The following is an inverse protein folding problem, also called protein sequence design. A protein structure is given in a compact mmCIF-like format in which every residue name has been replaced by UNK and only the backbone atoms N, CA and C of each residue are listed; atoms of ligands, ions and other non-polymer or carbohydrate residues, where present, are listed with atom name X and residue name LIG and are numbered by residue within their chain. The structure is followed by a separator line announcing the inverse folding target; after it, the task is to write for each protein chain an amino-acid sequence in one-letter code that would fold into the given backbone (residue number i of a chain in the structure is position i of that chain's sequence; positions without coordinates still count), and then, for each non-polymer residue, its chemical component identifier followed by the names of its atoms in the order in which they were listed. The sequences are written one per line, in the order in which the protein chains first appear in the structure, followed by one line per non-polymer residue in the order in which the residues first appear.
data_IF_816009453562
#
_entry.id   IF_816009453562
#
_cell.length_a   1.000
_cell.length_b   1.000
_cell.length_c   1.000
_cell.angle_alpha   90.00
_cell.angle_beta   90.00
_cell.angle_gamma   90.00
#
_symmetry.space_group_name_H-M   'P 1'
#
loop_
_entity.id
_entity.type
_entity.pdbx_description
1 polymer ?
#
# COMPACT_ATOMS: atom_id res chain seq x y z
N UNK A 1 -11.44 -21.73 5.68
CA UNK A 1 -12.14 -22.47 3.94
C UNK A 1 -11.42 -22.82 3.22
N UNK A 2 -11.05 -23.87 2.83
CA UNK A 2 -9.69 -24.54 1.62
C UNK A 2 -10.69 -25.12 0.63
N UNK A 3 -11.70 -24.55 0.17
CA UNK A 3 -12.28 -25.11 -1.26
C UNK A 3 -11.91 -23.62 -2.52
N UNK A 4 -12.32 -24.15 -3.57
CA UNK A 4 -12.61 -23.50 -4.27
C UNK A 4 -13.38 -22.73 -4.58
N UNK A 5 -15.16 -23.55 -4.81
CA UNK A 5 -16.41 -23.52 -4.67
C UNK A 5 -17.15 -23.09 -3.49
N UNK A 6 -18.09 -22.42 -2.94
CA UNK A 6 -19.32 -22.10 -2.13
C UNK A 6 -20.40 -22.21 -2.72
N UNK A 7 -21.16 -22.83 -1.68
CA UNK A 7 -22.39 -24.02 -1.90
C UNK A 7 -23.76 -22.65 -1.15
N UNK A 8 -24.30 -22.47 -2.18
CA UNK A 8 -25.88 -21.96 -1.71
C UNK A 8 -27.31 -22.55 -1.62
N UNK A 9 -27.58 -22.29 -0.86
CA UNK A 9 -28.80 -22.94 -0.53
C UNK A 9 -30.28 -22.91 -1.76
N UNK A 10 -30.28 -21.82 -2.09
CA UNK A 10 -31.09 -21.72 -3.21
C UNK A 10 -30.50 -21.56 -4.38
N UNK A 11 -30.94 -21.77 -5.57
CA UNK A 11 -30.39 -21.29 -7.48
C UNK A 11 -30.60 -19.34 -7.24
N UNK A 12 -31.92 -19.36 -6.63
CA UNK A 12 -32.02 -17.65 -6.66
C UNK A 12 -31.05 -16.99 -5.81
N UNK A 13 -30.18 -17.26 -5.04
CA UNK A 13 -29.37 -16.78 -3.88
C UNK A 13 -28.15 -16.49 -4.68
N UNK A 14 -27.56 -17.59 -5.60
CA UNK A 14 -26.34 -17.67 -6.16
C UNK A 14 -26.66 -17.02 -7.45
N UNK A 15 -28.28 -16.75 -7.90
CA UNK A 15 -28.46 -15.63 -9.35
C UNK A 15 -27.80 -14.58 -8.72
N UNK A 16 -28.13 -13.99 -7.30
CA UNK A 16 -28.47 -12.53 -7.02
C UNK A 16 -27.09 -12.40 -6.20
N UNK A 17 -25.84 -12.92 -6.68
CA UNK A 17 -25.13 -12.74 -5.96
C UNK A 17 -24.12 -11.63 -6.45
N UNK A 18 -23.81 -10.20 -5.89
CA UNK A 18 -22.62 -9.55 -6.37
C UNK A 18 -21.41 -10.17 -5.84
N UNK A 19 -20.57 -10.07 -6.76
CA UNK A 19 -19.17 -10.56 -6.19
C UNK A 19 -18.38 -9.56 -5.64
N UNK A 20 -18.61 -8.24 -5.76
CA UNK A 20 -18.04 -6.90 -5.09
C UNK A 20 -18.81 -6.39 -3.83
N UNK A 21 -19.78 -7.45 -3.19
CA UNK A 21 -20.14 -7.22 -2.06
C UNK A 21 -19.20 -7.96 -1.34
N UNK A 22 -18.48 -7.51 0.13
CA UNK A 22 -17.34 -8.04 0.78
C UNK A 22 -18.13 -9.37 1.74
N UNK A 23 -19.30 -10.05 1.85
CA UNK A 23 -19.74 -10.88 2.42
C UNK A 23 -20.55 -12.12 1.39
N UNK A 24 -20.13 -11.96 0.31
CA UNK A 24 -20.86 -12.86 -0.87
C UNK A 24 -19.33 -13.68 -1.56
N UNK A 25 -19.54 -15.01 -1.23
CA UNK A 25 -18.43 -15.56 -1.58
C UNK A 25 -18.66 -16.89 -2.29
N UNK A 26 -18.38 -16.70 -4.10
CA UNK A 26 -18.44 -17.62 -5.42
C UNK A 26 -17.48 -18.58 -5.25
N UNK A 27 -16.31 -17.74 -5.69
CA UNK A 27 -14.94 -18.35 -5.95
C UNK A 27 -13.81 -18.15 -5.29
N UNK A 28 -13.52 -19.41 -4.30
CA UNK A 28 -12.03 -18.78 -3.66
C UNK A 28 -10.61 -17.86 -3.70
N UNK A 29 -10.56 -18.06 -5.71
CA UNK A 29 -9.48 -16.73 -6.14
C UNK A 29 -9.96 -15.55 -6.19
N UNK A 30 -11.17 -14.70 -6.19
CA UNK A 30 -11.63 -13.68 -5.87
C UNK A 30 -12.25 -13.78 -5.12
N UNK A 31 -12.73 -14.43 -3.84
CA UNK A 31 -13.15 -13.91 -2.60
C UNK A 31 -13.11 -15.13 -1.66
N UNK A 32 -12.44 -14.99 -0.67
CA UNK A 32 -12.41 -16.45 0.55
C UNK A 32 -13.03 -15.83 2.03
N UNK A 33 -13.90 -16.43 2.95
CA UNK A 33 -14.33 -16.38 4.24
C UNK A 33 -13.16 -16.07 5.03
N UNK A 34 -12.49 -16.88 4.71
CA UNK A 34 -10.91 -16.46 6.12
C UNK A 34 -10.02 -15.87 5.45
N UNK A 35 -10.03 -15.72 4.22
CA UNK A 35 -9.21 -14.50 3.72
C UNK A 35 -9.55 -12.83 4.32
N UNK A 36 -11.69 -12.68 3.82
CA UNK A 36 -12.34 -11.69 4.31
C UNK A 36 -12.08 -11.38 5.96
N UNK A 37 -12.14 -12.83 6.62
CA UNK A 37 -11.96 -12.33 8.30
C UNK A 37 -10.78 -11.59 8.73
N UNK A 38 -9.29 -12.58 8.18
CA UNK A 38 -8.29 -11.66 8.04
C UNK A 38 -8.17 -10.19 7.81
N UNK A 39 -8.79 -9.62 6.39
CA UNK A 39 -8.80 -8.45 5.89
C UNK A 39 -9.30 -7.26 6.61
N UNK A 40 -10.66 -7.90 6.97
CA UNK A 40 -11.36 -7.00 8.40
C UNK A 40 -10.48 -6.86 9.63
N UNK A 41 -10.02 -7.70 9.98
CA UNK A 41 -9.44 -7.49 11.38
C UNK A 41 -8.48 -6.36 11.36
N UNK A 42 -7.16 -6.97 10.15
CA UNK A 42 -6.11 -5.85 10.14
C UNK A 42 -6.72 -4.60 9.74
N UNK A 43 -7.79 -4.48 8.94
CA UNK A 43 -8.00 -3.08 8.56
C UNK A 43 -8.79 -2.08 9.86
N UNK A 44 -9.37 -3.09 10.98
CA UNK A 44 -9.60 -2.62 12.61
C UNK A 44 -8.29 -2.23 13.11
N UNK A 45 -7.49 -3.54 13.19
CA UNK A 45 -6.39 -2.66 13.91
C UNK A 45 -5.24 -2.01 13.10
N UNK A 46 -5.27 -1.42 12.30
CA UNK A 46 -4.45 -0.17 11.12
C UNK A 46 -6.17 1.25 11.64
N UNK A 47 -7.10 1.06 12.00
CA UNK A 47 -7.98 2.22 12.24
C UNK A 47 -8.07 2.50 9.99
N UNK A 48 -8.23 1.47 9.27
CA UNK A 48 -8.00 1.68 7.75
C UNK A 48 -9.97 1.88 7.43
N UNK A 49 -10.20 1.70 6.57
CA UNK A 49 -11.58 1.61 6.02
C UNK A 49 -11.55 0.09 5.52
N UNK A 50 -10.82 -0.51 4.69
CA UNK A 50 -10.46 -2.02 4.37
C UNK A 50 -8.85 -1.71 4.14
N UNK A 51 -8.48 -3.56 3.90
CA UNK A 51 -7.30 -4.17 3.76
C UNK A 51 -7.88 -5.07 2.99
N UNK A 52 -6.31 -5.74 2.27
CA UNK A 52 -6.31 -6.47 1.25
C UNK A 52 -5.55 -7.31 1.24
N UNK A 53 -5.52 -8.80 1.41
CA UNK A 53 -4.19 -9.48 1.62
C UNK A 53 -3.70 -10.02 0.07
N UNK A 54 -2.48 -9.99 -0.10
CA UNK A 54 -1.52 -10.85 -0.54
C UNK A 54 -0.73 -11.90 -0.40
N UNK A 55 -0.34 -12.86 -1.30
CA UNK A 55 0.96 -13.91 -1.11
C UNK A 55 2.06 -13.34 -0.69
N UNK A 56 2.51 -12.39 -0.47
CA UNK A 56 3.67 -11.66 -0.24
C UNK A 56 3.73 -10.41 -0.22
N UNK A 57 4.64 -9.77 0.96
CA UNK A 57 4.90 -8.31 1.22
C UNK A 57 5.58 -7.36 -0.31
N UNK A 58 6.24 -7.94 -1.23
CA UNK A 58 5.84 -7.49 -2.41
C UNK A 58 5.24 -7.40 -3.16
N UNK A 59 4.36 -8.18 -3.21
CA UNK A 59 3.05 -8.25 -4.22
C UNK A 59 1.94 -6.92 -3.86
N UNK A 60 2.24 -6.92 -2.10
CA UNK A 60 1.52 -5.96 -1.52
C UNK A 60 1.92 -4.66 -1.96
N UNK A 61 3.12 -4.54 -1.88
CA UNK A 61 4.06 -2.80 -2.70
C UNK A 61 3.76 -2.94 -3.73
N UNK A 62 3.96 -3.87 -4.64
CA UNK A 62 4.17 -4.05 -5.79
C UNK A 62 2.38 -3.44 -6.52
N UNK A 63 1.83 -3.91 -5.78
CA UNK A 63 0.11 -3.73 -6.12
C UNK A 63 0.18 -2.03 -5.67
N UNK A 64 0.19 -1.51 -4.52
CA UNK A 64 -0.10 -0.39 -4.04
C UNK A 64 0.54 1.05 -5.08
N UNK A 65 1.80 0.25 -5.61
CA UNK A 65 2.50 1.41 -6.66
C UNK A 65 2.05 1.02 -7.72
N UNK A 66 1.66 0.14 -8.37
CA UNK A 66 0.94 0.39 -9.16
C UNK A 66 -0.95 0.99 -9.66
N UNK A 67 -1.47 0.54 -8.10
CA UNK A 67 -2.76 1.08 -8.16
C UNK A 67 -3.11 2.77 -8.14
N UNK A 68 -1.45 3.38 -7.59
CA UNK A 68 -1.20 4.63 -7.35
C UNK A 68 -0.93 5.59 -8.98
N UNK A 69 0.60 4.83 -9.23
CA UNK A 69 0.91 5.25 -10.45
C UNK A 69 0.25 5.07 -11.55
N UNK A 70 0.13 6.27 -12.61
CA UNK A 70 -0.01 5.64 -14.12
C UNK A 70 1.19 5.60 -14.63
N UNK A 71 1.49 5.87 -15.85
CA UNK A 71 2.80 5.42 -17.08
C UNK A 71 3.01 7.17 -16.80
N UNK A 72 4.23 7.68 -16.67
CA UNK A 72 4.88 8.74 -16.64
C UNK A 72 4.91 9.63 -15.41
N UNK A 73 4.31 8.86 -14.42
CA UNK A 73 4.38 8.97 -12.24
C UNK A 73 5.85 9.55 -12.31
N UNK A 74 5.63 10.66 -11.18
CA UNK A 74 7.14 10.73 -10.65
C UNK A 74 6.73 10.30 -9.15
N UNK A 75 7.65 9.79 -8.75
CA UNK A 75 7.35 9.11 -7.47
C UNK A 75 8.79 9.38 -6.15
N UNK A 76 8.22 10.42 -5.29
CA UNK A 76 9.61 10.34 -4.01
C UNK A 76 9.41 9.44 -3.05
N UNK A 77 10.62 9.16 -3.10
CA UNK A 77 11.07 7.16 -2.08
C UNK A 77 12.05 7.69 -1.11
N UNK A 78 11.82 7.27 -0.17
CA UNK A 78 13.37 7.41 1.00
C UNK A 78 14.12 6.13 0.54
N UNK A 79 15.46 6.63 0.67
CA UNK A 79 16.61 5.88 -0.21
C UNK A 79 16.73 4.46 1.14
N UNK A 80 16.74 4.28 2.67
CA UNK A 80 16.70 3.27 3.15
C UNK A 80 15.52 2.36 3.37
N UNK A 81 14.28 2.20 1.98
CA UNK A 81 13.60 1.54 2.22
C UNK A 81 13.93 0.34 1.44
N UNK A 82 12.66 -1.06 2.08
CA UNK A 82 13.07 -1.92 1.75
C UNK A 82 13.70 -2.67 0.09
N UNK A 83 14.75 -3.16 -0.08
CA UNK A 83 15.80 -3.12 -1.63
C UNK A 83 14.88 -3.42 -2.48
N UNK A 84 13.82 -4.85 -2.59
CA UNK A 84 13.22 -4.96 -3.41
C UNK A 84 12.08 -4.02 -4.11
N UNK A 85 11.49 -2.94 -3.32
CA UNK A 85 11.22 -1.99 -3.45
C UNK A 85 11.89 -1.14 -4.64
N UNK A 86 12.99 -1.07 -3.99
CA UNK A 86 13.80 -0.26 -5.17
C UNK A 86 14.45 -0.80 -6.27
N UNK A 87 14.58 -2.23 -6.24
CA UNK A 87 14.57 -3.02 -7.57
C UNK A 87 13.44 -3.39 -8.29
N UNK A 88 12.08 -2.97 -8.01
CA UNK A 88 11.02 -3.12 -8.92
C UNK A 88 10.69 -1.51 -9.55
N UNK A 89 11.20 -0.63 -8.93
CA UNK A 89 11.08 0.45 -9.34
C UNK A 89 12.73 0.88 -10.58
N UNK A 90 13.25 0.13 -10.56
CA UNK A 90 14.58 0.19 -11.54
C UNK A 90 14.30 -0.35 -12.69
N UNK A 91 13.80 -1.62 -12.13
CA UNK A 91 13.50 -3.06 -13.17
C UNK A 91 12.44 -3.17 -14.33
N UNK A 92 11.36 -2.24 -13.40
CA UNK A 92 10.02 -2.36 -13.77
C UNK A 92 9.70 -0.71 -14.11
N UNK A 93 9.33 -0.46 -12.98
CA UNK A 93 8.61 1.16 -13.02
C UNK A 93 9.71 1.64 -13.87
N UNK A 94 10.90 2.50 -14.08
CA UNK A 94 11.73 3.40 -14.85
C UNK A 94 11.22 2.58 -16.28
N UNK A 95 12.10 1.52 -16.76
CA UNK A 95 11.94 0.99 -18.18
C UNK A 95 11.00 0.66 -18.84
N UNK A 96 9.66 0.09 -18.38
CA UNK A 96 8.27 0.13 -18.63
C UNK A 96 7.34 0.47 -18.56
N UNK A 97 7.44 1.48 -17.40
CA UNK A 97 6.30 2.17 -16.82
C UNK A 97 6.68 3.69 -17.12
N UNK A 98 7.75 4.31 -17.79
CA UNK A 98 8.20 5.50 -17.80
C UNK A 98 8.38 6.15 -16.49
N UNK A 99 8.35 5.77 -15.34
CA UNK A 99 8.53 6.32 -13.80
C UNK A 99 9.35 6.95 -13.96
N UNK A 100 9.97 8.16 -13.21
CA UNK A 100 11.06 9.11 -12.71
C UNK A 100 10.77 8.98 -11.14
N UNK A 101 11.99 8.67 -10.24
CA UNK A 101 12.26 8.67 -8.59
C UNK A 101 13.04 9.79 -8.68
N UNK A 102 12.84 10.13 -7.32
CA UNK A 102 13.64 11.44 -6.77
C UNK A 102 13.92 10.61 -5.06
N UNK A 103 15.26 10.33 -4.73
CA UNK A 103 15.35 9.69 -3.94
C UNK A 103 15.88 10.89 -2.66
N UNK A 104 14.68 10.64 -1.31
CA UNK A 104 15.26 11.35 0.21
C UNK A 104 15.34 10.93 0.99
N UNK A 105 16.78 11.19 1.80
CA UNK A 105 16.98 10.91 3.59
C UNK A 105 15.58 10.49 4.22
N UNK A 106 14.33 11.13 3.94
CA UNK A 106 13.55 11.05 4.82
C UNK A 106 13.45 11.78 6.34
N UNK A 107 14.27 12.32 6.85
CA UNK A 107 14.86 13.31 8.22
C UNK A 107 14.58 14.82 7.87
N UNK A 108 15.12 15.07 6.28
CA UNK A 108 14.99 16.49 6.15
C UNK A 108 13.88 16.93 5.19
N UNK A 109 13.19 17.70 5.95
CA UNK A 109 11.30 18.00 5.22
C UNK A 109 11.45 18.83 4.07
N UNK A 110 12.85 19.62 4.32
CA UNK A 110 12.90 20.76 2.90
C UNK A 110 13.34 19.70 1.63
N UNK A 111 14.13 18.86 1.79
CA UNK A 111 14.59 17.67 1.15
C UNK A 111 13.50 17.43 0.21
N UNK A 112 12.41 16.62 1.33
CA UNK A 112 11.55 15.88 1.00
C UNK A 112 10.25 16.71 0.04
N UNK A 113 10.11 18.23 0.05
CA UNK A 113 9.21 19.25 0.23
C UNK A 113 9.75 19.15 -1.38
N UNK A 114 11.25 19.92 -1.54
CA UNK A 114 11.65 20.54 -2.65
C UNK A 114 11.53 19.18 -3.90
N UNK A 115 11.83 17.43 -3.35
CA UNK A 115 11.08 16.71 -4.01
C UNK A 115 9.97 16.35 -4.76
N UNK A 116 9.02 17.17 -4.82
CA UNK A 116 7.77 16.97 -5.51
C UNK A 116 7.88 18.10 -6.56
N UNK A 117 7.67 17.42 -7.41
CA UNK A 117 7.28 17.94 -9.26
C UNK A 117 5.52 17.85 -9.00
N UNK A 118 5.29 18.37 -9.97
CA UNK A 118 3.96 18.16 -10.41
C UNK A 118 2.85 17.14 -10.95
N UNK A 119 3.73 16.05 -11.60
CA UNK A 119 3.72 14.92 -11.49
C UNK A 119 4.01 14.30 -10.73
N UNK A 120 4.13 14.03 -9.64
CA UNK A 120 4.23 13.50 -8.17
C UNK A 120 2.92 12.88 -7.97
N UNK A 121 2.98 11.32 -8.18
CA UNK A 121 1.50 10.76 -7.32
C UNK A 121 1.79 9.84 -6.39
N UNK A 122 3.35 9.76 -5.90
CA UNK A 122 2.92 8.80 -4.74
C UNK A 122 4.38 8.67 -3.91
N UNK A 123 4.16 9.08 -2.56
CA UNK A 123 6.12 8.75 -1.54
C UNK A 123 5.89 7.43 -0.94
N UNK A 124 6.75 7.12 -1.31
CA UNK A 124 7.51 5.69 -0.43
C UNK A 124 8.14 6.02 0.98
N UNK A 125 7.10 5.36 2.02
CA UNK A 125 8.41 5.65 2.92
C UNK A 125 8.27 4.62 3.65
N UNK A 126 9.42 3.86 4.92
CA UNK A 126 9.59 3.12 5.66
C UNK A 126 9.63 3.50 6.98
N UNK A 127 8.90 3.27 8.05
CA UNK A 127 9.76 3.68 9.74
C UNK A 127 9.46 2.76 10.92
N UNK A 128 10.42 2.56 11.16
CA UNK A 128 11.24 2.40 11.29
C UNK A 128 12.40 2.05 9.50
N UNK A 129 13.28 2.48 9.34
CA UNK A 129 13.59 2.45 7.54
C UNK A 129 14.50 0.79 7.69
N UNK A 130 14.57 0.12 6.66
CA UNK A 130 15.33 -0.86 7.02
C UNK A 130 17.00 -0.82 6.75
N UNK A 131 17.40 -1.73 7.19
CA UNK A 131 18.67 -1.91 8.39
C UNK A 131 19.15 -1.15 8.99
N UNK A 132 19.13 0.46 8.55
CA UNK A 132 19.25 1.54 9.83
C UNK A 132 18.54 1.96 10.42
N UNK A 133 17.25 1.33 10.91
CA UNK A 133 16.51 1.71 11.66
C UNK A 133 15.86 2.82 12.00
N UNK A 134 16.15 3.47 11.13
CA UNK A 134 16.19 4.93 11.40
C UNK A 134 14.16 5.52 11.36
N UNK A 135 13.95 6.27 12.38
CA UNK A 135 12.29 6.46 12.41
C UNK A 135 12.57 8.10 11.53
N UNK A 136 11.58 8.29 11.43
CA UNK A 136 11.01 9.42 10.47
C UNK A 136 9.86 10.27 11.05
N UNK A 137 9.53 11.37 11.10
CA UNK A 137 8.06 12.13 11.46
C UNK A 137 7.02 11.70 10.28
N UNK A 138 6.54 11.26 10.45
CA UNK A 138 5.33 10.57 9.71
C UNK A 138 4.24 11.61 9.43
N UNK A 139 4.21 12.25 10.57
CA UNK A 139 3.09 13.57 10.72
C UNK A 139 3.29 14.71 9.61
N UNK A 140 5.03 14.86 9.62
CA UNK A 140 5.04 16.54 9.38
C UNK A 140 4.92 15.83 7.33
N UNK A 141 5.52 14.47 7.18
CA UNK A 141 5.78 14.21 6.11
C UNK A 141 4.22 14.16 5.48
N UNK A 142 3.08 13.33 6.17
CA UNK A 142 2.09 13.64 5.70
C UNK A 142 1.37 14.66 5.27
N UNK A 143 1.97 15.60 6.22
CA UNK A 143 0.73 17.33 5.79
C UNK A 143 1.62 17.73 4.75
N UNK A 144 3.08 17.59 4.70
CA UNK A 144 3.37 17.87 3.32
C UNK A 144 3.00 17.29 2.32
N UNK A 145 2.69 15.93 1.94
CA UNK A 145 2.52 15.35 1.10
C UNK A 145 0.86 15.68 0.39
N UNK A 146 -0.27 16.26 1.84
CA UNK A 146 -1.30 16.37 1.74
C UNK A 146 -1.48 17.64 1.00
N UNK A 147 -0.72 18.46 1.39
CA UNK A 147 -0.29 20.41 1.05
C UNK A 147 -0.11 20.05 -0.70
N UNK A 148 0.47 18.83 -1.34
CA UNK A 148 0.65 18.83 -2.25
C UNK A 148 -0.49 17.41 -3.70
N UNK A 149 -1.03 16.90 -2.36
CA UNK A 149 -1.64 16.13 -3.21
C UNK A 149 -1.66 14.85 -3.53
N UNK A 150 -0.17 14.63 -2.94
CA UNK A 150 0.52 13.37 -3.28
C UNK A 150 -0.23 12.14 -2.24
N UNK A 151 -0.33 11.48 -2.55
CA UNK A 151 -0.52 9.69 -2.11
C UNK A 151 0.89 9.27 -1.12
N UNK A 152 0.54 8.83 -0.22
CA UNK A 152 1.49 8.26 0.83
C UNK A 152 0.95 7.08 0.90
N UNK A 153 2.61 5.91 0.82
CA UNK A 153 2.63 4.69 1.40
C UNK A 153 3.82 4.61 2.11
N UNK A 154 3.61 3.72 2.96
CA UNK A 154 4.47 3.46 3.89
C UNK A 154 4.75 1.72 4.09
N UNK A 155 5.70 1.09 4.03
CA UNK A 155 6.07 0.02 4.88
C UNK A 155 6.21 -0.13 5.95
N UNK A 156 5.04 -0.14 6.60
CA UNK A 156 5.08 -1.02 8.16
C UNK A 156 5.49 -1.83 8.96
N UNK A 157 6.19 -2.89 8.16
CA UNK A 157 6.45 -4.06 8.81
C UNK A 157 6.85 -3.91 9.86
N UNK A 158 7.67 -3.45 9.98
CA UNK A 158 8.61 -3.54 11.76
C UNK A 158 7.92 -2.74 12.80
N UNK A 159 6.76 -2.09 12.77
CA UNK A 159 6.05 -1.60 13.90
C UNK A 159 5.08 -2.30 14.05
N UNK A 160 4.48 -2.98 13.01
CA UNK A 160 3.15 -3.56 13.06
C UNK A 160 2.01 -2.38 13.55
N UNK A 161 0.60 -3.04 13.57
CA UNK A 161 -0.29 -1.87 13.56
C UNK A 161 -0.29 -1.94 15.18
N UNK A 162 0.04 -2.46 15.86
CA UNK A 162 0.47 -2.32 17.20
C UNK A 162 1.56 -1.40 18.17
N UNK A 163 2.36 -1.12 17.38
CA UNK A 163 3.54 -0.37 17.51
C UNK A 163 3.74 1.36 17.21
N UNK A 164 2.85 1.33 15.98
CA UNK A 164 2.37 2.45 15.13
C UNK A 164 0.92 2.50 14.16
N UNK A 165 0.80 3.54 14.21
CA UNK A 165 -0.53 3.17 13.05
C UNK A 165 -0.82 4.54 11.97
N UNK A 166 -0.27 4.42 10.73
CA UNK A 166 0.29 5.22 10.26
C UNK A 166 -0.89 6.06 9.59
N UNK A 167 -2.14 5.50 9.56
CA UNK A 167 -3.56 6.15 9.06
C UNK A 167 -4.01 7.42 10.01
N UNK A 168 -3.47 6.75 11.48
CA UNK A 168 -3.74 7.82 12.51
C UNK A 168 -3.00 9.16 12.42
N UNK A 169 -1.65 8.85 11.32
CA UNK A 169 -0.34 10.31 11.23
C UNK A 169 -1.16 10.58 9.48
N UNK A 170 -2.09 10.48 9.13
CA UNK A 170 -2.25 10.84 8.14
C UNK A 170 -1.47 10.18 6.46
N UNK A 171 -0.72 9.15 6.99
CA UNK A 171 -0.25 8.23 5.97
C UNK A 171 -1.48 7.74 5.30
#
# INVERSE_FOLDING_TARGET
FMNSLHVYDRFEDYCNVDVYKDDQFVYGRSSNPTVHILERKIAELEHGSRAVAFSSGMAACTAAIMATCKAGSHIVCMRDVYQPVKRFLHTVGIPRLNFSVTYVSGNDLDEIEAAIQDNTALMILESPATFVFRVVDLKAISEIAKRHGVITYIDNTCMTPLFQKPLELGI
#
